data_IF_030834176407
#
_entry.id   IF_030834176407
#
_cell.length_a   1.000
_cell.length_b   1.000
_cell.length_c   1.000
_cell.angle_alpha   90.00
_cell.angle_beta   90.00
_cell.angle_gamma   90.00
#
_symmetry.space_group_name_H-M   'P 1'
#
loop_
_entity.id
_entity.type
_entity.pdbx_description
1 polymer ?
#
# COMPACT_ATOMS: atom_id res chain seq x y z
N UNK A 1 9.58 -8.96 9.54
CA UNK A 1 10.38 -8.59 8.53
C UNK A 1 10.03 -9.49 7.29
N UNK A 2 9.16 -9.18 6.30
CA UNK A 2 8.85 -9.38 5.15
C UNK A 2 9.54 -9.81 4.02
N UNK A 3 9.06 -11.58 3.71
CA UNK A 3 10.22 -11.59 2.77
C UNK A 3 10.10 -10.92 1.42
N UNK A 4 11.00 -10.46 0.85
CA UNK A 4 10.86 -10.01 -0.44
C UNK A 4 11.25 -8.73 -0.17
N UNK A 5 12.18 -8.07 -0.65
CA UNK A 5 12.98 -6.88 -0.47
C UNK A 5 12.05 -5.24 -0.52
N UNK A 6 10.56 -5.69 -0.62
CA UNK A 6 9.61 -4.38 -0.32
C UNK A 6 9.08 -4.03 1.06
N UNK A 7 8.99 -3.11 1.34
CA UNK A 7 8.61 -2.31 2.00
C UNK A 7 6.91 -2.69 2.22
N UNK A 8 6.58 -2.65 3.67
CA UNK A 8 5.35 -3.28 4.39
C UNK A 8 4.47 -2.22 4.07
N UNK A 9 3.59 -1.84 4.31
CA UNK A 9 2.86 -0.78 4.19
C UNK A 9 2.53 0.03 5.23
N UNK A 10 3.52 -0.64 6.94
CA UNK A 10 3.92 0.43 7.82
C UNK A 10 4.63 1.10 7.40
N UNK A 11 5.94 0.72 6.76
CA UNK A 11 7.27 1.41 6.04
C UNK A 11 7.24 2.20 5.19
N UNK A 12 5.90 2.26 4.51
CA UNK A 12 5.40 3.53 3.69
C UNK A 12 4.33 4.29 3.69
N UNK A 13 4.08 4.05 4.76
CA UNK A 13 2.86 5.45 5.87
C UNK A 13 4.39 6.00 6.19
N UNK A 14 5.04 5.74 7.33
CA UNK A 14 6.16 6.19 7.35
C UNK A 14 6.86 6.96 6.96
N UNK A 15 7.81 6.21 5.44
CA UNK A 15 8.12 6.93 4.58
C UNK A 15 7.31 7.90 3.96
N UNK A 16 5.53 8.06 3.82
CA UNK A 16 4.85 8.83 3.29
C UNK A 16 4.58 10.04 4.08
N UNK A 17 4.48 10.02 5.29
CA UNK A 17 4.81 11.29 6.45
C UNK A 17 6.24 11.72 6.32
N UNK A 18 7.46 11.14 6.24
CA UNK A 18 8.78 11.74 6.34
C UNK A 18 8.54 12.48 4.90
N UNK A 19 7.70 12.26 3.87
CA UNK A 19 7.92 13.14 2.58
C UNK A 19 6.76 14.30 2.57
N UNK A 20 5.66 14.67 3.30
CA UNK A 20 4.83 15.28 3.58
C UNK A 20 5.55 16.51 4.79
N UNK A 21 6.84 15.86 5.43
CA UNK A 21 7.19 16.93 6.87
C UNK A 21 8.59 17.18 6.37
N UNK A 22 9.00 16.97 4.86
CA UNK A 22 10.00 17.56 4.41
C UNK A 22 9.68 18.99 3.26
N UNK A 23 8.04 18.83 2.85
CA UNK A 23 7.66 19.26 2.18
C UNK A 23 6.64 20.60 2.17
N UNK A 24 6.46 20.14 3.74
CA UNK A 24 5.81 21.00 4.78
C UNK A 24 6.90 22.19 5.50
N UNK A 25 7.69 21.39 5.66
CA UNK A 25 8.87 22.27 6.36
C UNK A 25 9.89 23.41 5.86
N UNK A 26 9.08 23.96 4.64
CA UNK A 26 9.75 24.53 3.89
C UNK A 26 10.82 25.21 3.00
N UNK A 27 12.10 24.35 3.35
CA UNK A 27 13.28 24.40 3.76
C UNK A 27 14.27 23.67 2.18
N UNK A 28 13.47 23.11 1.46
CA UNK A 28 14.02 22.19 0.32
C UNK A 28 13.90 23.14 -0.58
N UNK A 29 14.79 22.89 -1.94
CA UNK A 29 14.42 23.35 -2.97
C UNK A 29 13.50 23.56 -3.91
N UNK A 30 12.74 23.77 -4.99
CA UNK A 30 11.65 23.50 -6.33
C UNK A 30 12.13 21.97 -6.59
N UNK A 31 13.30 21.76 -6.98
CA UNK A 31 13.75 20.11 -7.91
C UNK A 31 13.71 19.40 -6.68
N UNK A 32 13.86 19.58 -5.54
CA UNK A 32 14.04 18.83 -4.18
C UNK A 32 12.27 18.53 -3.94
N UNK A 33 11.55 19.52 -3.85
CA UNK A 33 9.81 19.37 -4.07
C UNK A 33 9.18 18.85 -4.68
N UNK A 34 9.72 18.36 -6.62
CA UNK A 34 9.31 17.66 -7.11
C UNK A 34 9.47 16.25 -6.71
N UNK A 35 10.62 16.55 -6.88
CA UNK A 35 11.23 15.07 -5.75
C UNK A 35 10.87 14.32 -5.47
N UNK A 36 9.90 14.58 -4.03
CA UNK A 36 9.49 14.58 -2.64
C UNK A 36 7.96 14.01 -3.33
N UNK A 37 7.24 14.93 -4.21
CA UNK A 37 6.19 14.92 -4.61
C UNK A 37 6.21 13.85 -5.49
N UNK A 38 6.69 12.67 -6.51
CA UNK A 38 7.12 11.97 -6.94
C UNK A 38 7.15 10.90 -6.45
N UNK A 39 7.55 10.69 -5.20
CA UNK A 39 8.19 9.78 -4.19
C UNK A 39 6.85 9.28 -3.41
N UNK A 40 6.13 10.39 -3.58
CA UNK A 40 5.36 10.33 -2.37
C UNK A 40 4.29 9.75 -3.28
N UNK A 41 3.81 10.06 -4.96
CA UNK A 41 2.72 9.48 -5.31
C UNK A 41 2.88 8.04 -5.58
N UNK A 42 4.67 7.50 -6.13
CA UNK A 42 4.61 6.50 -5.96
C UNK A 42 4.45 5.53 -4.82
N UNK A 43 4.93 6.17 -3.65
CA UNK A 43 4.19 5.15 -2.28
C UNK A 43 2.78 5.20 -2.23
N UNK A 44 1.94 6.07 -2.34
CA UNK A 44 0.44 6.01 -2.35
C UNK A 44 0.29 5.36 -3.54
N UNK A 45 0.42 4.99 -5.20
CA UNK A 45 0.22 3.87 -5.53
C UNK A 45 0.36 2.10 -4.97
N UNK A 46 1.39 2.39 -4.79
CA UNK A 46 1.95 0.95 -3.75
C UNK A 46 0.83 0.58 -2.48
N UNK A 47 0.64 1.66 -1.75
CA UNK A 47 -0.36 1.27 -0.73
C UNK A 47 -1.99 1.05 -1.33
N UNK A 48 -2.18 1.83 -2.08
CA UNK A 48 -3.33 1.41 -3.07
C UNK A 48 -3.43 0.26 -3.13
N UNK A 49 -2.48 -0.77 -3.76
CA UNK A 49 -2.49 -2.22 -4.50
C UNK A 49 -2.44 -3.12 -3.21
N UNK A 50 -1.93 -3.24 -2.08
CA UNK A 50 -1.49 -3.59 -1.07
C UNK A 50 -3.34 -3.95 -0.02
N UNK A 51 -3.44 -2.55 -0.17
CA UNK A 51 -4.88 -2.00 0.06
C UNK A 51 -6.05 -3.01 -0.82
N UNK A 52 -6.05 -2.88 -2.07
CA UNK A 52 -6.69 -3.63 -2.64
C UNK A 52 -6.53 -5.42 -2.58
N UNK A 53 -5.05 -5.80 -2.57
CA UNK A 53 -4.82 -7.25 -2.58
C UNK A 53 -5.72 -7.89 -0.87
N UNK A 54 -5.32 -6.46 -0.09
CA UNK A 54 -5.77 -7.26 1.10
C UNK A 54 -7.19 -7.36 1.20
N UNK A 55 -7.77 -6.35 0.35
CA UNK A 55 -9.49 -6.39 0.26
C UNK A 55 -9.88 -7.60 -0.49
N UNK A 56 -9.48 -7.99 -1.62
CA UNK A 56 -9.63 -8.99 -2.47
C UNK A 56 -9.50 -10.73 -1.82
N UNK A 57 -7.94 -10.04 -0.34
CA UNK A 57 -7.96 -11.88 -0.02
C UNK A 57 -8.84 -11.53 1.02
N UNK A 58 -9.55 -10.57 1.78
CA UNK A 58 -10.64 -10.45 2.84
C UNK A 58 -11.92 -11.38 2.08
N UNK A 59 -12.40 -10.61 0.80
CA UNK A 59 -13.39 -11.22 0.01
C UNK A 59 -13.64 -12.59 -0.41
N UNK A 60 -12.57 -13.50 -0.35
CA UNK A 60 -12.45 -14.38 -0.39
C UNK A 60 -12.18 -15.29 0.45
N UNK A 61 -12.51 -14.90 1.34
CA UNK A 61 -12.99 -15.53 3.05
C UNK A 61 -14.49 -15.95 2.68
N UNK A 62 -14.98 -17.47 2.63
CA UNK A 62 -15.85 -17.75 2.42
C UNK A 62 -16.18 -18.29 3.86
N UNK A 63 -17.54 -18.84 4.46
CA UNK A 63 -17.76 -19.39 6.06
C UNK A 63 -18.53 -20.46 5.01
N UNK A 64 -18.18 -22.00 5.19
CA UNK A 64 -19.32 -22.70 4.98
C UNK A 64 -20.45 -23.01 6.25
N UNK A 65 -21.77 -23.75 5.85
CA UNK A 65 -22.94 -23.79 6.90
C UNK A 65 -21.90 -24.66 7.84
N UNK A 66 -20.87 -25.47 7.94
CA UNK A 66 -20.19 -25.91 9.07
C UNK A 66 -19.22 -25.42 10.07
N UNK A 67 -19.60 -24.14 9.45
CA UNK A 67 -18.49 -23.07 10.19
C UNK A 67 -17.11 -23.19 9.71
N UNK A 68 -16.70 -24.00 8.52
CA UNK A 68 -15.24 -24.13 8.12
C UNK A 68 -15.28 -22.72 7.01
N UNK A 69 -13.57 -22.29 7.13
CA UNK A 69 -13.32 -21.06 6.60
C UNK A 69 -12.93 -21.70 5.13
N UNK A 70 -12.98 -21.60 4.00
CA UNK A 70 -12.89 -21.61 2.56
C UNK A 70 -12.47 -20.05 1.86
N UNK A 71 -11.26 -20.40 1.23
CA UNK A 71 -10.86 -19.61 0.20
C UNK A 71 -11.71 -19.74 -1.24
N UNK A 72 -12.28 -18.71 -2.01
CA UNK A 72 -12.86 -18.88 -2.89
C UNK A 72 -11.63 -18.65 -4.10
N UNK A 73 -11.51 -19.23 -5.65
CA UNK A 73 -10.45 -18.79 -6.40
C UNK A 73 -10.99 -17.68 -6.88
N UNK A 74 -10.28 -16.68 -7.57
CA UNK A 74 -10.71 -15.02 -7.68
C UNK A 74 -10.75 -15.65 -9.05
N UNK A 75 -12.04 -15.15 -9.36
CA UNK A 75 -12.62 -15.27 -10.65
C UNK A 75 -11.81 -13.85 -11.91
N UNK A 76 -10.62 -14.44 -12.72
CA UNK A 76 -10.43 -13.36 -13.15
C UNK A 76 -11.32 -12.78 -13.84
N UNK A 77 -11.75 -11.18 -14.31
CA UNK A 77 -12.14 -10.79 -15.46
C UNK A 77 -11.80 -10.89 -16.60
N UNK A 78 -12.96 -11.18 -17.49
CA UNK A 78 -12.46 -10.88 -18.58
C UNK A 78 -12.01 -9.71 -19.40
#
# INVERSE_FOLDING_TARGET
MNKSGEPSFEEMLTQLESVISAVEGGKIGLEEVIGQYEKGMALIKRCRTLLAQAENRIQSIQIAEDGSIRTSPMESPD
#
